data_IF_431144214568
#
_entry.id   IF_431144214568
#
_cell.length_a   1.000
_cell.length_b   1.000
_cell.length_c   1.000
_cell.angle_alpha   90.00
_cell.angle_beta   90.00
_cell.angle_gamma   90.00
#
_symmetry.space_group_name_H-M   'P 1'
#
loop_
_entity.id
_entity.type
_entity.pdbx_description
1 polymer ?
#
# COMPACT_ATOMS: atom_id res chain seq x y z
N UNK A 1 -1.34 29.32 49.18
CA UNK A 1 -2.43 28.27 48.24
C UNK A 1 -2.01 29.14 46.89
N UNK A 2 -1.31 28.47 46.03
CA UNK A 2 -0.80 28.74 44.59
C UNK A 2 -2.21 27.97 43.94
N UNK A 3 -2.75 28.50 43.58
CA UNK A 3 -3.98 27.97 42.47
C UNK A 3 -3.32 27.61 41.23
N UNK A 4 -2.53 26.19 40.83
CA UNK A 4 -2.03 26.30 39.26
C UNK A 4 -3.14 26.40 38.21
N UNK A 5 -3.31 26.99 37.63
CA UNK A 5 -4.08 27.14 35.94
C UNK A 5 -3.39 26.24 35.55
N UNK A 6 -4.72 25.04 35.75
CA UNK A 6 -4.61 24.15 34.43
C UNK A 6 -5.11 24.71 33.33
N UNK A 7 -4.74 25.14 32.38
CA UNK A 7 -4.65 24.97 30.88
C UNK A 7 -5.79 24.03 31.01
N UNK A 8 -6.78 24.72 29.95
CA UNK A 8 -7.52 23.57 29.14
C UNK A 8 -6.80 22.22 28.18
N UNK A 9 -7.13 21.58 27.69
CA UNK A 9 -6.39 20.59 26.98
C UNK A 9 -6.40 20.90 25.74
N UNK A 10 -5.50 21.15 25.06
CA UNK A 10 -5.77 21.77 23.49
C UNK A 10 -6.97 20.78 22.72
N UNK A 11 -7.46 21.46 21.86
CA UNK A 11 -8.43 20.25 21.09
C UNK A 11 -7.87 19.38 20.39
N UNK A 12 -8.21 18.14 20.22
CA UNK A 12 -7.50 17.08 19.30
C UNK A 12 -7.23 17.87 17.79
N UNK A 13 -6.49 17.83 17.21
CA UNK A 13 -6.17 18.42 15.81
C UNK A 13 -7.43 17.95 14.72
N UNK A 14 -7.92 18.29 13.58
CA UNK A 14 -9.09 17.99 12.94
C UNK A 14 -8.68 17.33 12.45
N UNK A 15 -9.46 16.15 11.51
CA UNK A 15 -8.71 15.45 10.44
C UNK A 15 -8.07 15.85 9.34
N UNK A 16 -8.84 16.82 8.83
CA UNK A 16 -8.11 16.80 7.70
C UNK A 16 -6.61 17.22 8.08
N UNK A 17 -6.35 18.07 9.11
CA UNK A 17 -4.92 18.50 9.36
C UNK A 17 -4.02 17.26 9.89
N UNK A 18 -4.62 16.42 10.59
CA UNK A 18 -3.57 14.84 11.18
C UNK A 18 -3.31 14.21 9.60
N UNK A 19 -4.59 14.23 8.59
CA UNK A 19 -4.19 13.68 7.27
C UNK A 19 -3.11 14.45 6.40
N UNK A 20 -3.36 15.68 6.24
CA UNK A 20 -1.85 16.75 6.09
C UNK A 20 -1.24 16.62 6.37
N UNK A 21 -0.83 16.42 7.49
CA UNK A 21 0.92 16.61 8.45
C UNK A 21 1.10 15.13 8.49
N UNK A 22 0.70 13.91 8.14
CA UNK A 22 1.00 12.81 7.75
C UNK A 22 1.30 12.57 5.84
N UNK A 23 0.63 13.15 4.97
CA UNK A 23 1.38 13.25 3.79
C UNK A 23 2.37 14.38 3.63
N UNK A 24 2.24 15.15 4.35
CA UNK A 24 3.79 16.01 4.11
C UNK A 24 5.13 15.55 4.73
N UNK A 25 5.09 14.72 5.73
CA UNK A 25 5.98 14.29 6.40
C UNK A 25 6.22 12.46 5.57
N UNK A 26 5.45 12.05 4.90
CA UNK A 26 5.57 11.08 4.06
C UNK A 26 6.30 11.39 2.85
N UNK A 27 5.77 12.52 2.22
CA UNK A 27 6.49 13.36 1.02
C UNK A 27 8.07 14.13 1.25
N UNK A 28 8.16 14.11 2.43
CA UNK A 28 9.43 14.71 3.28
C UNK A 28 10.36 14.11 3.19
N UNK A 29 10.04 12.33 2.96
CA UNK A 29 10.99 10.68 2.98
C UNK A 29 11.25 10.61 1.11
N UNK A 30 12.89 10.70 1.28
CA UNK A 30 12.82 9.98 -0.01
C UNK A 30 12.33 8.37 -0.64
N UNK A 31 11.57 8.32 -1.21
CA UNK A 31 10.87 6.88 -2.08
C UNK A 31 11.23 5.67 -0.82
N UNK A 32 12.88 5.44 -1.19
CA UNK A 32 13.03 4.01 -0.45
C UNK A 32 13.18 4.17 1.43
N UNK A 33 13.25 5.29 1.51
CA UNK A 33 12.90 5.47 3.00
C UNK A 33 11.51 5.51 3.30
N UNK A 34 10.18 6.07 2.75
CA UNK A 34 9.41 6.13 2.94
C UNK A 34 8.75 4.49 2.88
N UNK A 35 9.37 3.55 1.77
CA UNK A 35 8.68 2.06 1.69
C UNK A 35 9.54 1.01 2.32
N UNK A 36 10.69 2.01 2.69
CA UNK A 36 11.65 0.69 3.65
C UNK A 36 12.33 1.26 4.76
N UNK A 37 11.06 2.66 5.92
CA UNK A 37 11.54 2.99 6.61
C UNK A 37 12.60 2.30 7.50
N UNK A 38 13.17 3.09 8.18
CA UNK A 38 13.50 3.22 9.77
C UNK A 38 12.35 3.39 10.64
N UNK A 39 12.59 3.22 11.94
CA UNK A 39 11.45 3.98 12.94
C UNK A 39 10.82 5.30 12.30
N UNK A 40 9.22 5.65 12.39
CA UNK A 40 9.23 6.72 12.43
C UNK A 40 8.22 7.04 13.56
N UNK A 41 8.60 7.13 14.72
CA UNK A 41 6.95 7.34 15.78
C UNK A 41 6.39 8.47 15.68
N UNK A 42 6.79 9.36 15.04
CA UNK A 42 5.83 11.01 14.60
C UNK A 42 4.69 10.10 13.43
N UNK A 43 5.09 9.76 12.35
CA UNK A 43 4.28 9.41 11.32
C UNK A 43 3.45 7.97 11.84
N UNK A 44 4.15 7.17 13.08
CA UNK A 44 3.35 6.07 13.62
C UNK A 44 2.24 6.71 13.97
N UNK A 45 2.51 7.38 14.71
CA UNK A 45 1.44 8.25 16.06
C UNK A 45 0.23 8.73 15.14
N UNK A 46 0.54 9.53 13.97
CA UNK A 46 -0.23 10.32 13.00
C UNK A 46 -1.51 8.82 12.51
N UNK A 47 -0.78 8.03 12.45
CA UNK A 47 -1.44 6.99 11.53
C UNK A 47 -2.63 6.20 12.52
N UNK A 48 -2.08 6.64 14.10
CA UNK A 48 -2.82 5.93 15.19
C UNK A 48 -3.82 6.77 15.30
N UNK A 49 -4.10 8.74 15.62
CA UNK A 49 -4.70 9.08 15.39
C UNK A 49 -5.80 9.47 14.49
N UNK A 50 -5.15 8.92 13.15
CA UNK A 50 -6.17 8.67 12.07
C UNK A 50 -7.07 7.61 11.95
N UNK A 51 -6.62 6.22 12.35
CA UNK A 51 -6.75 5.08 12.31
C UNK A 51 -8.24 4.89 13.53
N UNK A 52 -8.07 5.57 15.16
CA UNK A 52 -9.36 6.08 15.73
C UNK A 52 -10.35 6.70 15.59
N UNK A 53 -9.91 7.26 14.57
CA UNK A 53 -11.22 8.33 13.43
C UNK A 53 -11.63 8.08 12.39
N UNK A 54 -11.59 6.68 11.93
CA UNK A 54 -11.77 6.20 10.67
C UNK A 54 -13.38 6.67 10.31
N UNK A 55 -13.32 7.25 8.96
CA UNK A 55 -15.18 7.40 8.79
C UNK A 55 -15.63 6.64 8.17
N UNK A 56 -14.55 5.17 7.46
CA UNK A 56 -15.86 4.69 7.33
C UNK A 56 -15.53 3.12 8.29
N UNK A 57 -16.43 2.84 8.85
CA UNK A 57 -16.36 1.34 9.74
C UNK A 57 -16.47 0.62 8.68
N UNK A 58 -15.73 -0.69 8.75
CA UNK A 58 -16.18 -1.66 7.68
C UNK A 58 -15.59 -1.47 6.76
N UNK A 59 -14.43 -0.79 6.14
CA UNK A 59 -14.42 -0.78 4.97
C UNK A 59 -14.51 -1.38 3.82
N UNK A 60 -14.34 -3.11 4.45
CA UNK A 60 -14.53 -4.26 2.77
C UNK A 60 -15.73 -4.40 2.81
N UNK A 61 -17.18 -3.56 3.66
CA UNK A 61 -18.45 -4.44 3.05
C UNK A 61 -18.73 -3.91 1.62
N UNK A 62 -19.26 -4.48 0.83
CA UNK A 62 -19.91 -4.12 -0.26
C UNK A 62 -20.81 -2.47 -0.55
N UNK A 63 -21.20 -2.33 0.58
CA UNK A 63 -22.05 -1.23 0.69
C UNK A 63 -20.78 0.29 0.51
N UNK A 64 -19.80 0.16 0.35
CA UNK A 64 -18.21 0.54 0.64
C UNK A 64 -17.36 0.89 -0.44
N UNK A 65 -17.68 -0.66 -0.87
CA UNK A 65 -16.95 -0.85 -2.28
C UNK A 65 -16.21 0.03 -3.41
N UNK A 66 -17.74 1.26 -3.80
CA UNK A 66 -17.04 2.43 -4.47
C UNK A 66 -16.43 3.40 -3.75
N UNK A 67 -15.90 3.56 -2.65
CA UNK A 67 -14.79 3.78 -1.88
C UNK A 67 -13.57 3.32 -1.51
N UNK A 68 -13.41 1.67 -1.65
CA UNK A 68 -12.14 1.00 -1.56
C UNK A 68 -11.97 0.56 -3.10
N UNK A 69 -12.33 0.28 -4.00
CA UNK A 69 -12.23 -0.08 -5.43
C UNK A 69 -11.27 0.66 -6.18
N UNK A 70 -10.82 0.58 -7.01
CA UNK A 70 -9.91 1.59 -7.82
C UNK A 70 -8.17 1.28 -7.75
N UNK A 71 -7.70 2.47 -8.17
CA UNK A 71 -5.96 2.25 -8.01
C UNK A 71 -5.31 2.94 -6.78
N UNK A 72 -4.44 2.25 -6.49
CA UNK A 72 -3.87 2.91 -4.80
C UNK A 72 -2.52 2.70 -5.27
N UNK A 73 -1.91 3.81 -4.44
CA UNK A 73 -0.30 4.03 -4.81
C UNK A 73 -0.03 4.29 -3.26
N UNK A 74 1.20 3.02 -3.14
CA UNK A 74 1.86 3.13 -1.53
C UNK A 74 2.86 3.90 -1.61
N UNK A 75 2.42 4.85 -0.51
CA UNK A 75 3.48 6.10 0.01
C UNK A 75 4.16 5.94 1.07
N UNK A 76 3.54 5.27 1.95
CA UNK A 76 4.56 4.25 3.37
C UNK A 76 4.23 3.48 3.38
N UNK A 77 5.54 1.96 4.00
CA UNK A 77 5.12 0.84 4.78
C UNK A 77 6.37 1.03 5.79
N UNK A 78 5.63 0.24 7.33
CA UNK A 78 6.29 0.71 8.45
C UNK A 78 6.76 -0.90 8.56
N UNK A 79 8.11 -1.33 8.84
CA UNK A 79 9.23 -2.11 9.04
C UNK A 79 9.41 -2.51 7.74
N UNK A 80 9.64 -2.39 6.28
CA UNK A 80 10.22 -3.13 5.48
C UNK A 80 8.94 -4.29 5.09
N UNK A 81 8.50 -4.37 3.78
CA UNK A 81 7.86 -6.02 3.23
C UNK A 81 8.97 -7.06 3.52
N UNK A 82 8.20 -8.14 3.75
CA UNK A 82 9.07 -9.48 4.09
C UNK A 82 10.00 -9.50 2.09
N UNK A 83 9.50 -8.83 1.26
CA UNK A 83 10.31 -9.18 -0.08
C UNK A 83 11.41 -7.95 0.39
N UNK A 84 11.67 -6.87 0.41
CA UNK A 84 12.37 -5.76 0.58
C UNK A 84 13.42 -6.12 1.78
N UNK A 85 13.12 -6.87 2.71
CA UNK A 85 14.08 -7.38 4.21
C UNK A 85 15.38 -8.67 3.57
N UNK A 86 14.87 -9.02 2.07
CA UNK A 86 15.98 -9.76 1.06
C UNK A 86 16.82 -9.35 0.46
N UNK A 87 16.63 -8.02 -0.45
CA UNK A 87 17.32 -6.97 -0.89
C UNK A 87 18.31 -6.43 -0.45
N UNK A 88 18.29 -6.58 1.16
CA UNK A 88 19.65 -6.15 2.16
C UNK A 88 21.02 -7.02 1.75
N UNK A 89 20.37 -8.50 1.20
CA UNK A 89 22.04 -8.75 0.53
C UNK A 89 22.73 -8.11 -0.22
N UNK A 90 23.97 -8.45 -0.19
CA UNK A 90 25.37 -7.40 -1.19
C UNK A 90 24.64 -7.69 -2.27
N UNK A 91 23.92 -7.53 -3.39
CA UNK A 91 23.74 -7.66 -4.82
C UNK A 91 24.53 -6.70 -5.23
N UNK A 92 25.62 -6.58 -6.56
CA UNK A 92 26.39 -5.75 -6.48
C UNK A 92 25.78 -4.79 -7.44
N UNK A 93 24.27 -4.58 -7.41
CA UNK A 93 23.26 -3.89 -7.99
C UNK A 93 22.37 -3.01 -7.74
N UNK A 94 22.40 -1.72 -7.70
CA UNK A 94 21.22 -1.04 -6.97
C UNK A 94 19.91 -0.41 -7.60
N UNK A 95 19.43 -1.56 -6.40
CA UNK A 95 17.99 -1.84 -7.65
C UNK A 95 17.04 -0.43 -6.35
N UNK A 96 16.32 -0.09 -7.12
CA UNK A 96 15.93 1.49 -6.69
C UNK A 96 14.13 1.26 -7.07
N UNK A 97 13.32 1.36 -5.94
CA UNK A 97 12.07 1.56 -6.45
C UNK A 97 11.36 1.85 -7.05
N UNK A 98 11.06 2.52 -7.85
CA UNK A 98 10.24 3.44 -8.21
C UNK A 98 8.87 4.21 -8.02
N UNK A 99 8.17 3.17 -7.74
CA UNK A 99 6.59 3.12 -7.08
C UNK A 99 6.42 1.94 -6.96
N UNK A 100 4.91 1.48 -6.52
CA UNK A 100 4.34 0.72 -5.94
C UNK A 100 2.92 0.86 -5.83
N UNK A 101 2.13 0.34 -5.95
CA UNK A 101 1.02 0.29 -6.32
C UNK A 101 0.09 -1.05 -5.92
N UNK A 102 -1.46 -0.22 -5.57
CA UNK A 102 -2.54 -2.09 -5.70
C UNK A 102 -3.30 -1.14 -6.57
N UNK A 103 -4.05 -2.27 -7.07
CA UNK A 103 -5.30 -2.19 -7.66
C UNK A 103 -6.51 -3.19 -7.22
N UNK A 104 -7.67 -2.65 -6.70
CA UNK A 104 -8.74 -3.35 -6.43
C UNK A 104 -10.17 -3.07 -7.51
N UNK A 105 -10.40 -4.74 -7.85
CA UNK A 105 -11.32 -4.58 -8.57
C UNK A 105 -12.92 -5.33 -8.07
N UNK A 106 -13.64 -5.31 -8.32
CA UNK A 106 -14.75 -6.60 -8.08
C UNK A 106 -14.20 -7.88 -8.67
N UNK A 107 -14.48 -8.88 -7.92
CA UNK A 107 -14.65 -10.08 -8.83
C UNK A 107 -14.96 -10.65 -9.71
N UNK A 108 -14.56 -11.28 -10.63
CA UNK A 108 -15.82 -11.92 -11.65
C UNK A 108 -16.25 -13.17 -10.90
N UNK A 109 -17.28 -13.92 -10.78
CA UNK A 109 -17.77 -14.91 -10.07
C UNK A 109 -19.40 -14.74 -9.07
N UNK A 110 -20.16 -13.94 -9.15
CA UNK A 110 -21.33 -14.57 -7.82
C UNK A 110 -20.91 -13.79 -6.78
N UNK A 111 -19.78 -14.24 -5.74
CA UNK A 111 -19.00 -13.57 -4.25
C UNK A 111 -19.12 -12.60 -4.42
N UNK A 112 -18.90 -12.46 -3.08
CA UNK A 112 -18.42 -11.15 -2.55
C UNK A 112 -16.88 -10.97 -2.38
N UNK A 113 -16.25 -11.21 -3.43
CA UNK A 113 -14.74 -11.51 -3.72
C UNK A 113 -14.08 -9.48 -4.06
N UNK A 114 -13.67 -9.88 -4.06
CA UNK A 114 -12.41 -8.54 -4.27
C UNK A 114 -11.08 -8.69 -5.30
N UNK A 115 -11.27 -8.37 -6.50
CA UNK A 115 -9.70 -9.08 -7.08
C UNK A 115 -8.36 -7.92 -7.12
N UNK A 116 -7.88 -8.45 -6.48
CA UNK A 116 -6.20 -7.74 -6.22
C UNK A 116 -5.75 -7.61 -7.40
N UNK A 117 -4.73 -6.64 -7.66
CA UNK A 117 -3.52 -6.58 -8.67
C UNK A 117 -2.52 -5.77 -8.02
N UNK A 118 -1.39 -6.11 -7.09
CA UNK A 118 -0.08 -5.74 -6.76
C UNK A 118 0.58 -5.50 -7.67
N UNK A 119 1.25 -4.30 -7.99
CA UNK A 119 2.59 -3.89 -8.94
C UNK A 119 3.87 -3.19 -8.06
N UNK A 120 5.03 -3.13 -8.29
CA UNK A 120 6.30 -2.74 -8.19
C UNK A 120 6.89 -2.64 -9.32
N UNK A 121 7.10 -1.11 -9.63
CA UNK A 121 8.30 -0.59 -10.84
C UNK A 121 9.41 -0.41 -10.32
N UNK A 122 10.72 -1.21 -10.70
CA UNK A 122 12.01 -1.11 -10.16
C UNK A 122 13.05 -0.79 -11.41
N UNK A 123 13.70 0.57 -11.09
CA UNK A 123 14.99 1.02 -11.57
C UNK A 123 16.14 -0.01 -11.40
N UNK A 124 16.74 -0.36 -12.81
CA UNK A 124 17.94 -1.39 -12.78
C UNK A 124 19.24 -0.23 -13.38
N UNK A 125 19.70 -0.21 -12.56
CA UNK A 125 21.17 0.51 -12.84
C UNK A 125 21.64 -0.05 -14.55
N UNK A 126 21.54 0.91 -15.67
CA UNK A 126 22.19 -0.02 -16.60
C UNK A 126 21.22 -0.74 -17.65
N UNK A 127 20.26 -1.58 -16.65
CA UNK A 127 19.46 -2.69 -17.65
C UNK A 127 18.11 -1.63 -17.65
N UNK A 128 17.87 -1.16 -17.09
CA UNK A 128 16.14 -0.18 -17.26
C UNK A 128 15.40 -0.58 -16.05
N UNK A 129 14.02 -0.55 -16.66
CA UNK A 129 12.87 -0.75 -15.67
C UNK A 129 12.35 -2.37 -15.78
N UNK A 130 12.15 -2.69 -14.87
CA UNK A 130 10.96 -3.65 -14.79
C UNK A 130 10.06 -3.79 -13.92
N UNK A 131 8.91 -4.12 -14.03
CA UNK A 131 7.67 -4.43 -13.18
C UNK A 131 7.16 -5.72 -13.15
N UNK A 132 6.98 -5.59 -11.57
CA UNK A 132 6.60 -6.85 -11.15
C UNK A 132 5.02 -6.68 -10.80
N UNK A 133 4.68 -7.43 -11.16
CA UNK A 133 2.82 -7.50 -10.80
C UNK A 133 2.49 -9.14 -10.23
N UNK A 134 1.82 -9.26 -8.81
CA UNK A 134 1.11 -10.06 -8.73
C UNK A 134 -0.66 -10.09 -8.89
N UNK A 135 -1.37 -11.00 -8.74
CA UNK A 135 -2.73 -11.04 -8.82
C UNK A 135 -3.19 -11.92 -7.87
N UNK A 136 -4.60 -11.75 -7.27
CA UNK A 136 -4.52 -12.12 -5.93
C UNK A 136 -6.23 -12.00 -5.67
N UNK A 137 -6.98 -12.37 -5.17
CA UNK A 137 -8.41 -12.38 -4.08
C UNK A 137 -8.27 -11.69 -2.79
N UNK A 138 -8.87 -10.95 -2.35
CA UNK A 138 -9.46 -10.83 -1.20
C UNK A 138 -10.71 -11.43 -0.51
N UNK A 139 -11.08 -12.21 -0.05
CA UNK A 139 -11.83 -12.52 1.09
C UNK A 139 -12.57 -11.94 1.89
N UNK A 140 -13.02 -11.14 2.24
CA UNK A 140 -13.44 -9.93 3.28
C UNK A 140 -14.23 -11.20 4.56
N UNK A 141 -13.66 -10.85 5.65
CA UNK A 141 -14.51 -11.25 7.37
C UNK A 141 -15.80 -10.78 7.03
N UNK A 142 -16.90 -11.02 7.86
CA UNK A 142 -17.73 -10.89 8.01
C UNK A 142 -18.15 -9.66 8.99
N UNK A 143 -17.02 -9.09 9.84
CA UNK A 143 -16.73 -8.41 10.69
C UNK A 143 -16.55 -7.15 9.48
N UNK A 144 -16.01 -7.43 8.21
CA UNK A 144 -16.05 -6.12 7.22
C UNK A 144 -14.84 -5.34 7.49
N UNK A 145 -13.93 -5.37 8.43
CA UNK A 145 -12.19 -4.79 8.61
C UNK A 145 -11.15 -5.43 7.89
N UNK A 146 -11.19 -7.17 8.13
CA UNK A 146 -9.94 -7.85 7.30
C UNK A 146 -10.86 -8.34 6.58
N UNK A 147 -9.85 -9.32 5.52
CA UNK A 147 -10.42 -10.30 4.49
C UNK A 147 -8.74 -10.80 4.45
N UNK A 148 -9.06 -12.17 4.10
CA UNK A 148 -7.87 -12.95 3.46
C UNK A 148 -7.59 -12.82 2.84
N UNK A 149 -6.46 -12.81 2.51
CA UNK A 149 -5.44 -12.16 1.09
C UNK A 149 -4.75 -13.31 0.14
N UNK A 150 -5.02 -13.84 -0.83
CA UNK A 150 -4.21 -14.86 -1.40
C UNK A 150 -3.47 -14.30 -2.93
N UNK A 151 -2.22 -14.77 -3.44
CA UNK A 151 -2.13 -14.69 -4.75
C UNK A 151 -1.45 -15.67 -5.60
N UNK A 152 -1.96 -15.53 -6.78
CA UNK A 152 -1.85 -16.70 -7.31
C UNK A 152 -0.41 -16.99 -8.92
N UNK A 153 -0.39 -15.88 -8.98
CA UNK A 153 1.31 -15.57 -10.29
C UNK A 153 1.74 -14.38 -9.93
N UNK A 154 2.83 -14.60 -10.20
CA UNK A 154 3.58 -12.93 -10.24
C UNK A 154 4.41 -13.05 -11.38
N UNK A 155 4.01 -12.02 -12.46
CA UNK A 155 4.94 -11.45 -13.39
C UNK A 155 5.52 -10.55 -13.48
N UNK A 156 6.92 -11.15 -14.30
CA UNK A 156 8.15 -10.28 -14.74
C UNK A 156 7.69 -9.40 -15.66
N UNK A 157 8.04 -8.00 -15.66
CA UNK A 157 7.97 -7.74 -17.23
C UNK A 157 8.98 -6.68 -17.32
N UNK A 158 9.89 -6.69 -18.31
CA UNK A 158 10.91 -5.12 -18.27
C UNK A 158 10.19 -4.61 -19.57
N UNK A 159 9.80 -3.42 -18.54
CA UNK A 159 9.59 -1.98 -19.73
C UNK A 159 9.99 -1.07 -20.39
N UNK A 160 11.38 -1.03 -19.96
CA UNK A 160 12.71 -0.34 -20.24
C UNK A 160 13.38 -1.07 -20.60
N UNK A 161 14.47 -1.40 -21.38
CA UNK A 161 15.64 -2.26 -21.70
C UNK A 161 16.97 -1.45 -21.99
N UNK A 162 18.04 -0.95 -21.60
CA UNK A 162 19.52 -0.38 -22.10
C UNK A 162 18.82 0.94 -22.77
N UNK A 163 18.16 1.64 -21.79
CA UNK A 163 17.21 2.53 -22.97
C UNK A 163 16.03 2.99 -23.54
N UNK A 164 15.64 1.72 -24.24
CA UNK A 164 15.00 1.44 -25.25
C UNK A 164 12.87 1.15 -24.20
N UNK A 165 12.56 2.32 -24.68
CA UNK A 165 10.92 2.48 -24.24
C UNK A 165 10.15 1.46 -25.12
N UNK A 166 9.07 0.90 -25.06
CA UNK A 166 8.04 0.07 -25.65
C UNK A 166 8.15 -0.86 -26.58
N UNK A 167 9.72 -1.42 -25.45
CA UNK A 167 9.48 -3.13 -26.06
C UNK A 167 8.57 -4.01 -25.41
N UNK A 168 7.49 -4.57 -26.47
CA UNK A 168 6.78 -5.63 -26.11
C UNK A 168 7.55 -6.76 -25.29
N UNK A 169 8.13 -6.76 -24.26
CA UNK A 169 9.40 -7.64 -23.88
C UNK A 169 8.11 -8.95 -23.57
N UNK A 170 8.40 -10.06 -23.29
CA UNK A 170 7.70 -11.15 -22.91
C UNK A 170 7.25 -11.08 -21.38
N UNK A 171 6.11 -11.10 -21.06
CA UNK A 171 5.71 -11.65 -19.14
C UNK A 171 6.13 -12.63 -19.16
N UNK A 172 7.17 -12.53 -18.18
CA UNK A 172 7.76 -14.09 -17.69
C UNK A 172 6.77 -14.26 -16.63
N UNK A 173 6.02 -15.05 -16.22
CA UNK A 173 5.19 -15.76 -15.37
C UNK A 173 5.84 -16.77 -14.55
N UNK A 174 6.74 -15.99 -13.17
CA UNK A 174 7.25 -16.76 -12.35
C UNK A 174 6.52 -17.90 -11.42
N UNK A 175 6.08 -18.88 -10.93
CA UNK A 175 5.51 -19.61 -9.98
C UNK A 175 5.71 -18.97 -8.40
N UNK A 176 4.68 -18.48 -8.31
CA UNK A 176 4.75 -17.22 -6.83
C UNK A 176 5.59 -18.77 -5.96
N UNK A 177 6.19 -17.64 -5.26
CA UNK A 177 7.24 -18.58 -3.94
C UNK A 177 6.07 -18.84 -2.62
N UNK A 178 6.47 -19.97 -2.53
CA UNK A 178 5.00 -21.12 -1.89
C UNK A 178 5.09 -19.57 -0.62
N UNK A 179 5.72 -19.14 -0.07
CA UNK A 179 5.31 -18.27 0.81
C UNK A 179 4.29 -16.80 0.98
N UNK A 180 4.16 -16.62 -0.52
CA UNK A 180 3.67 -15.79 -1.44
C UNK A 180 2.22 -16.20 -1.08
N UNK A 181 2.06 -17.40 -1.88
CA UNK A 181 0.83 -18.70 -1.79
C UNK A 181 0.01 -18.51 -0.64
N UNK A 182 0.69 -18.19 0.63
CA UNK A 182 0.18 -18.32 1.88
C UNK A 182 -0.95 -17.13 2.57
N UNK A 183 -2.08 -17.28 2.27
CA UNK A 183 -3.13 -16.66 2.57
C UNK A 183 -2.92 -15.91 4.11
N UNK A 184 -2.87 -14.65 3.91
CA UNK A 184 -2.11 -13.35 4.45
C UNK A 184 -3.66 -12.70 4.87
N UNK A 185 -3.76 -12.63 6.54
CA UNK A 185 -4.60 -11.60 6.64
C UNK A 185 -4.02 -10.21 6.50
N UNK A 186 -5.32 -9.44 6.05
CA UNK A 186 -5.33 -8.12 5.61
C UNK A 186 -6.09 -7.41 6.84
N UNK A 187 -5.88 -6.44 7.12
CA UNK A 187 -7.06 -5.15 7.56
C UNK A 187 -6.52 -4.18 7.09
N UNK A 188 -7.75 -3.09 6.55
CA UNK A 188 -8.43 -1.91 6.39
C UNK A 188 -8.71 -1.44 7.21
N UNK A 189 -7.76 -0.80 8.46
CA UNK A 189 -7.76 0.27 9.41
C UNK A 189 -8.19 1.79 9.52
N UNK A 190 -7.90 2.24 8.38
CA UNK A 190 -8.52 3.55 7.66
C UNK A 190 -9.06 3.68 6.34
N UNK A 191 -10.35 4.10 6.07
CA UNK A 191 -10.70 4.39 4.48
C UNK A 191 -11.72 5.63 4.38
N UNK A 192 -10.99 6.75 3.61
CA UNK A 192 -11.25 7.80 3.44
C UNK A 192 -11.28 7.81 0.95
N UNK A 193 -11.76 8.86 1.09
CA UNK A 193 -12.00 9.32 -0.48
C UNK A 193 -10.67 8.72 -1.14
N UNK A 194 -9.34 9.01 -0.46
CA UNK A 194 -8.17 9.73 -0.90
C UNK A 194 -6.80 9.02 -0.45
N UNK A 195 -7.43 8.66 1.07
CA UNK A 195 -6.08 7.87 1.77
C UNK A 195 -7.00 6.38 2.13
N UNK A 196 -6.46 5.64 2.55
CA UNK A 196 -6.22 3.97 2.59
C UNK A 196 -4.84 3.67 3.69
N UNK A 197 -5.46 2.68 4.62
CA UNK A 197 -4.48 2.33 5.69
C UNK A 197 -4.30 1.10 6.05
N UNK A 198 -3.90 0.40 5.40
CA UNK A 198 -3.75 -1.10 5.78
C UNK A 198 -2.84 -1.83 6.57
N UNK A 199 -3.13 -2.58 6.97
CA UNK A 199 -2.18 -3.76 7.71
C UNK A 199 -2.37 -4.97 7.87
N UNK A 200 -0.83 -5.88 7.54
CA UNK A 200 -0.92 -6.97 7.45
C UNK A 200 -0.54 -7.56 8.94
N UNK A 201 -0.62 -8.86 9.01
CA UNK A 201 -0.53 -9.91 9.84
C UNK A 201 0.13 -9.53 10.80
N UNK A 202 1.48 -9.48 10.49
CA UNK A 202 2.60 -8.78 11.68
C UNK A 202 2.80 -7.94 12.27
N UNK A 203 1.27 -7.39 11.92
CA UNK A 203 1.52 -5.81 12.42
C UNK A 203 2.29 -4.58 11.56
N UNK A 204 2.81 -5.21 10.53
CA UNK A 204 3.09 -3.75 9.15
C UNK A 204 1.79 -3.39 8.75
N UNK A 205 2.07 -1.99 8.99
CA UNK A 205 1.38 -0.47 8.12
C UNK A 205 1.79 -0.27 6.72
N UNK A 206 0.70 -0.20 6.20
CA UNK A 206 1.03 0.32 4.82
C UNK A 206 -0.06 1.12 4.18
N UNK A 207 0.56 2.92 3.85
CA UNK A 207 -0.22 4.13 3.34
C UNK A 207 -0.62 3.82 2.45
N UNK A 208 -2.03 3.97 2.19
CA UNK A 208 -1.91 4.19 0.37
C UNK A 208 -2.85 5.74 0.13
N UNK A 209 -2.03 6.26 -0.97
CA UNK A 209 -2.90 7.26 -1.71
C UNK A 209 -4.02 7.05 -2.99
N UNK A 210 -4.74 7.51 -3.18
CA UNK A 210 -6.07 6.83 -4.26
C UNK A 210 -5.07 7.54 -5.33
N UNK A 211 -5.06 6.81 -6.58
CA UNK A 211 -4.55 7.70 -7.76
C UNK A 211 -6.09 8.32 -8.28
N UNK A 212 -5.59 9.23 -9.19
CA UNK A 212 -6.76 9.87 -9.74
C UNK A 212 -7.45 8.60 -10.68
N UNK A 213 -8.38 8.61 -10.90
CA UNK A 213 -8.90 8.07 -12.20
C UNK A 213 -7.99 8.59 -13.56
N UNK A 214 -6.89 7.81 -13.96
CA UNK A 214 -6.49 8.56 -15.02
C UNK A 214 -8.20 8.33 -16.30
N UNK A 215 -8.64 9.26 -16.65
CA UNK A 215 -9.51 9.72 -17.72
C UNK A 215 -8.48 8.76 -18.92
N UNK A 216 -8.94 7.54 -19.25
CA UNK A 216 -8.42 6.77 -20.47
C UNK A 216 -8.61 7.71 -21.62
N UNK A 217 -7.93 8.06 -22.11
CA UNK A 217 -7.82 8.23 -23.69
C UNK A 217 -8.00 7.00 -24.13
N UNK A 218 -9.13 6.37 -24.67
CA UNK A 218 -9.29 5.35 -25.33
C UNK A 218 -8.58 5.47 -26.89
#
# INVERSE_FOLDING_TARGET
MTSETQNPPMPAPPLPQLKSDLLQQVQSLELEEALLPSQHPAIDQLIHDLEARNPIAQPLREAHWPMLLGTWELVYASQGTVVTRRINSPLPLSIHIQRVWQRLSRAEGGRALIATENGAVLALPVVGELTATAQGTWQPYEEGESANVSFGAVTLQATRLLGLAGLHLPKINLPVLEFLRREALWITSYLDDDLRIGRGATGNLFVFCRQPRSLGTD
#
